data_IF_865120355052
#
_entry.id   IF_865120355052
#
_cell.length_a   1.000
_cell.length_b   1.000
_cell.length_c   1.000
_cell.angle_alpha   90.00
_cell.angle_beta   90.00
_cell.angle_gamma   90.00
#
_symmetry.space_group_name_H-M   'P 1'
#
loop_
_entity.id
_entity.type
_entity.pdbx_description
1 polymer ?
#
# COMPACT_ATOMS: atom_id res chain seq x y z
N UNK A 1 9.85 34.46 1.22
CA UNK A 1 9.01 32.94 0.44
C UNK A 1 8.96 32.18 1.81
N UNK A 2 7.47 32.52 1.73
CA UNK A 2 6.45 31.85 2.76
C UNK A 2 6.92 30.43 3.10
N UNK A 3 7.51 29.86 3.60
CA UNK A 3 7.79 28.06 3.83
C UNK A 3 6.37 27.46 4.06
N UNK A 4 5.53 27.30 3.44
CA UNK A 4 4.22 26.74 3.89
C UNK A 4 5.06 25.17 3.56
N UNK A 5 5.05 24.88 5.11
CA UNK A 5 5.15 23.82 5.68
C UNK A 5 3.86 23.45 5.78
N UNK A 6 3.35 21.89 4.69
CA UNK A 6 2.04 21.25 4.89
C UNK A 6 2.29 21.31 6.10
N UNK A 7 1.33 21.17 6.71
CA UNK A 7 0.90 21.33 8.26
C UNK A 7 -0.22 20.20 8.11
N UNK A 8 0.11 18.78 8.61
CA UNK A 8 -0.30 17.55 8.45
C UNK A 8 -0.17 16.27 7.76
N UNK A 9 1.31 16.33 7.25
CA UNK A 9 1.03 14.75 6.22
C UNK A 9 0.78 13.71 7.56
N UNK A 10 -0.62 13.45 7.05
CA UNK A 10 -1.35 12.24 8.04
C UNK A 10 -0.52 10.85 7.39
N UNK A 11 0.14 10.75 8.82
CA UNK A 11 1.39 9.92 9.19
C UNK A 11 0.54 8.24 9.23
N UNK A 12 -0.51 8.14 9.76
CA UNK A 12 -1.71 7.36 9.27
C UNK A 12 -1.63 6.86 7.48
N UNK A 13 -1.37 7.58 6.72
CA UNK A 13 -1.70 7.01 5.35
C UNK A 13 -0.32 6.30 4.82
N UNK A 14 0.58 7.06 5.75
CA UNK A 14 2.22 6.22 5.67
C UNK A 14 2.01 5.05 6.17
N UNK A 15 1.55 4.62 7.35
CA UNK A 15 1.59 2.93 7.80
C UNK A 15 0.74 2.21 7.35
N UNK A 16 -0.67 2.72 7.22
CA UNK A 16 -1.68 1.84 6.35
C UNK A 16 -0.91 1.51 4.78
N UNK A 17 -0.56 2.49 4.02
CA UNK A 17 0.19 2.41 2.98
C UNK A 17 1.29 1.18 3.13
N UNK A 18 2.26 1.31 4.18
CA UNK A 18 3.55 0.70 3.96
C UNK A 18 2.99 -0.80 4.50
N UNK A 19 1.58 -1.16 5.66
CA UNK A 19 1.24 -2.41 5.73
C UNK A 19 0.49 -3.39 4.50
N UNK A 20 -0.13 -2.23 4.12
CA UNK A 20 -0.67 -2.67 2.72
C UNK A 20 0.21 -3.45 1.86
N UNK A 21 1.25 -2.35 1.56
CA UNK A 21 2.17 -3.12 0.33
C UNK A 21 3.06 -3.53 1.04
N UNK A 22 3.24 -4.52 2.20
CA UNK A 22 4.19 -5.60 2.63
C UNK A 22 3.02 -6.46 2.79
N UNK A 23 1.54 -6.56 2.99
CA UNK A 23 1.16 -7.49 3.41
C UNK A 23 0.46 -8.36 1.98
N UNK A 24 0.42 -7.38 0.62
CA UNK A 24 0.01 -7.53 -0.07
C UNK A 24 1.39 -8.30 -0.84
N UNK A 25 2.54 -7.83 -0.89
CA UNK A 25 3.94 -8.28 -1.44
C UNK A 25 3.41 -9.99 -0.75
N UNK A 26 3.84 -9.88 0.55
CA UNK A 26 3.93 -11.31 1.21
C UNK A 26 2.77 -12.34 0.49
N UNK A 27 1.35 -11.88 0.82
CA UNK A 27 0.54 -12.31 -0.02
C UNK A 27 0.58 -12.83 -0.89
N UNK A 28 1.05 -12.06 -2.31
CA UNK A 28 1.21 -12.29 -3.29
C UNK A 28 2.20 -13.63 -3.55
N UNK A 29 3.58 -13.35 -2.61
CA UNK A 29 4.73 -14.34 -2.78
C UNK A 29 4.06 -15.80 -2.02
N UNK A 30 2.93 -15.71 -1.08
CA UNK A 30 3.04 -16.87 -0.81
C UNK A 30 1.60 -17.59 -1.81
N UNK A 31 1.15 -17.24 -2.24
CA UNK A 31 0.13 -17.74 -3.10
C UNK A 31 1.01 -18.31 -4.01
N UNK A 32 2.13 -17.53 -4.64
CA UNK A 32 2.94 -17.80 -5.67
C UNK A 32 3.90 -19.06 -5.29
N UNK A 33 4.05 -19.10 -4.57
CA UNK A 33 4.64 -20.36 -3.66
C UNK A 33 4.06 -21.71 -3.30
N UNK A 34 2.60 -21.57 -3.20
CA UNK A 34 1.94 -22.46 -2.76
C UNK A 34 1.13 -23.23 -3.91
N UNK A 35 1.43 -22.67 -5.09
CA UNK A 35 0.85 -23.09 -6.61
C UNK A 35 -0.70 -23.61 -6.16
N UNK A 36 -1.59 -22.58 -5.01
CA UNK A 36 -3.14 -22.79 -5.22
C UNK A 36 -3.40 -21.86 -6.14
N UNK A 37 -3.88 -22.10 -7.29
CA UNK A 37 -5.22 -21.11 -8.06
C UNK A 37 -6.03 -20.42 -7.62
N UNK A 38 -6.00 -19.73 -6.54
CA UNK A 38 -6.52 -19.00 -5.87
C UNK A 38 -6.55 -17.51 -6.21
N UNK A 39 -7.51 -17.40 -7.42
CA UNK A 39 -7.46 -15.76 -8.13
C UNK A 39 -7.95 -15.03 -7.39
N UNK A 40 -9.25 -15.61 -6.27
CA UNK A 40 -9.38 -14.41 -5.23
C UNK A 40 -8.14 -13.64 -4.56
N UNK A 41 -7.24 -15.06 -4.23
CA UNK A 41 -5.88 -14.21 -3.36
C UNK A 41 -5.28 -13.58 -4.21
N UNK A 42 -4.80 -13.62 -5.90
CA UNK A 42 -4.19 -12.79 -6.22
C UNK A 42 -5.18 -11.47 -6.51
N UNK A 43 -6.27 -11.45 -6.82
CA UNK A 43 -7.18 -10.09 -7.05
C UNK A 43 -7.11 -9.34 -5.74
N UNK A 44 -7.09 -10.23 -4.54
CA UNK A 44 -7.19 -9.16 -2.86
C UNK A 44 -5.20 -8.97 -3.07
N UNK A 45 -4.23 -9.61 -3.63
CA UNK A 45 -2.94 -9.24 -3.04
C UNK A 45 -2.53 -8.21 -3.88
N UNK A 46 -2.59 -8.05 -5.49
CA UNK A 46 -3.02 -6.22 -6.06
C UNK A 46 -3.73 -5.86 -5.63
N UNK A 47 -4.73 -5.61 -5.50
CA UNK A 47 -5.67 -4.89 -4.80
C UNK A 47 -5.06 -3.73 -3.62
N UNK A 48 -4.63 -4.93 -2.23
CA UNK A 48 -3.78 -4.53 -1.31
C UNK A 48 -2.42 -3.46 -1.94
N UNK A 49 -2.06 -4.23 -3.07
CA UNK A 49 -0.29 -3.58 -3.51
C UNK A 49 -1.05 -1.92 -3.94
N UNK A 50 -1.92 -1.51 -4.86
CA UNK A 50 -2.08 -0.91 -5.44
C UNK A 50 -2.67 -0.01 -4.43
N UNK A 51 -3.68 -0.54 -3.39
CA UNK A 51 -3.93 0.51 -2.31
C UNK A 51 -2.74 1.06 -1.76
N UNK A 52 -1.62 0.06 -1.63
CA UNK A 52 -0.74 0.71 -0.42
C UNK A 52 -0.21 1.26 -1.29
N UNK A 53 0.53 1.22 -2.33
CA UNK A 53 0.95 2.46 -3.32
C UNK A 53 0.23 3.86 -3.96
N UNK A 54 -1.13 4.01 -3.49
CA UNK A 54 -1.89 4.83 -3.55
C UNK A 54 -1.61 5.84 -1.92
N UNK A 55 -2.01 5.40 -0.87
CA UNK A 55 -1.72 5.44 0.20
C UNK A 55 -0.48 6.04 0.65
N UNK A 56 0.41 5.56 0.15
CA UNK A 56 2.23 6.23 -0.17
C UNK A 56 2.10 7.45 -0.67
N UNK A 57 1.75 7.58 -2.14
CA UNK A 57 1.55 8.31 -3.24
C UNK A 57 0.94 9.91 -2.72
N UNK A 58 -0.09 9.46 -2.04
CA UNK A 58 -1.02 10.39 -1.73
C UNK A 58 -0.49 10.78 0.21
N UNK A 59 0.33 10.21 0.98
CA UNK A 59 1.35 10.98 1.85
C UNK A 59 2.52 11.84 1.29
N UNK A 60 3.36 11.46 0.10
CA UNK A 60 4.41 11.90 -0.18
C UNK A 60 3.89 12.70 -0.93
N UNK A 61 2.61 13.43 -1.10
CA UNK A 61 1.97 14.42 -1.74
C UNK A 61 1.16 15.13 -0.88
N UNK A 62 1.28 15.07 0.26
CA UNK A 62 0.48 15.50 1.26
C UNK A 62 -0.58 15.78 1.01
N UNK A 63 -1.72 15.18 0.43
CA UNK A 63 -3.10 15.35 0.23
C UNK A 63 -4.43 14.64 1.31
#
# INVERSE_FOLDING_TARGET
>A
MENSIPKNRNIWHLVLGILFFLYGCYKLYTLTTTQEENTFGYVIAVGFIAFGIYDLYKYYKGI
#
